data_IF_636829356920
#
_entry.id   IF_636829356920
#
_cell.length_a   1.000
_cell.length_b   1.000
_cell.length_c   1.000
_cell.angle_alpha   90.00
_cell.angle_beta   90.00
_cell.angle_gamma   90.00
#
_symmetry.space_group_name_H-M   'P 1'
#
loop_
_entity.id
_entity.type
_entity.pdbx_description
1 polymer ?
#
# COMPACT_ATOMS: atom_id res chain seq x y z
N UNK A 1 6.55 -13.57 -5.31
CA UNK A 1 5.07 -13.30 -5.42
C UNK A 1 5.19 -11.82 -4.60
N UNK A 2 3.79 -11.09 -4.53
CA UNK A 2 3.88 -9.93 -3.62
C UNK A 2 2.19 -9.77 -3.37
N UNK A 3 1.88 -8.95 -2.03
CA UNK A 3 0.66 -8.81 -2.18
C UNK A 3 0.75 -7.01 -2.38
N UNK A 4 -0.52 -6.52 -2.88
CA UNK A 4 -0.93 -5.28 -3.13
C UNK A 4 -2.03 -4.80 -2.54
N UNK A 5 -1.52 -3.79 -1.48
CA UNK A 5 -2.80 -3.36 -0.63
C UNK A 5 -2.97 -1.86 -1.10
N UNK A 6 -4.25 -1.45 -1.47
CA UNK A 6 -4.61 0.17 -1.47
C UNK A 6 -5.59 0.26 -0.29
N UNK A 7 -5.49 1.68 -0.01
CA UNK A 7 -6.65 2.03 0.76
C UNK A 7 -7.51 2.97 0.32
N UNK A 8 -8.88 3.32 0.67
CA UNK A 8 -10.00 3.67 -0.43
C UNK A 8 -10.87 4.36 0.68
N UNK A 9 -11.12 5.69 0.51
CA UNK A 9 -12.63 5.72 0.51
C UNK A 9 -13.88 6.48 0.22
N UNK A 10 -15.05 6.07 0.29
CA UNK A 10 -16.28 7.00 -0.73
C UNK A 10 -15.81 7.58 -2.04
N UNK A 11 -15.23 8.76 -1.74
CA UNK A 11 -14.92 10.09 -2.91
C UNK A 11 -14.01 9.51 -3.85
N UNK A 12 -12.59 8.30 -3.59
CA UNK A 12 -12.08 7.65 -4.60
C UNK A 12 -12.40 6.64 -5.25
N UNK A 13 -13.62 6.09 -5.20
CA UNK A 13 -13.94 5.17 -5.90
C UNK A 13 -13.77 4.86 -7.13
N UNK A 14 -14.13 5.97 -7.97
CA UNK A 14 -13.92 6.02 -9.87
C UNK A 14 -12.62 6.05 -9.54
N UNK A 15 -11.29 6.59 -8.90
CA UNK A 15 -9.86 6.24 -9.35
C UNK A 15 -9.33 4.38 -8.45
N UNK A 16 -10.56 3.73 -7.95
CA UNK A 16 -10.11 2.07 -7.53
C UNK A 16 -10.58 1.59 -8.67
N UNK A 17 -11.42 1.99 -9.36
CA UNK A 17 -12.01 1.20 -10.80
C UNK A 17 -10.97 1.32 -11.91
N UNK A 18 -10.43 2.55 -11.89
CA UNK A 18 -9.32 2.90 -13.28
C UNK A 18 -7.59 1.79 -12.48
N UNK A 19 -7.77 2.03 -10.93
CA UNK A 19 -6.43 1.19 -10.69
C UNK A 19 -6.47 -0.12 -11.04
N UNK A 20 -7.60 -0.77 -10.49
CA UNK A 20 -7.94 -2.02 -10.82
C UNK A 20 -7.70 -2.75 -12.26
N UNK A 21 -8.43 -1.97 -13.47
CA UNK A 21 -7.80 -2.35 -14.77
C UNK A 21 -6.46 -2.03 -14.92
N UNK A 22 -6.15 -0.90 -14.36
CA UNK A 22 -4.67 -0.73 -14.64
C UNK A 22 -3.16 -2.02 -14.56
N UNK A 23 -3.75 -2.59 -12.83
CA UNK A 23 -3.51 -3.41 -12.25
C UNK A 23 -3.45 -4.71 -13.22
N UNK A 24 -4.97 -4.98 -13.69
CA UNK A 24 -5.23 -6.33 -14.55
C UNK A 24 -4.37 -5.83 -15.84
N UNK A 25 -3.84 -4.88 -16.30
CA UNK A 25 -3.46 -4.68 -17.84
C UNK A 25 -1.91 -5.10 -17.67
N UNK A 26 -1.14 -4.40 -16.17
CA UNK A 26 0.17 -4.08 -16.53
C UNK A 26 0.68 -4.76 -15.49
N UNK A 27 0.46 -5.91 -14.31
CA UNK A 27 0.79 -7.00 -13.49
C UNK A 27 1.07 -8.23 -14.37
N UNK A 28 1.61 -9.10 -14.04
CA UNK A 28 1.90 -10.54 -14.87
C UNK A 28 0.85 -11.04 -13.62
N UNK A 29 0.39 -12.12 -13.93
CA UNK A 29 -0.29 -13.05 -13.14
C UNK A 29 0.04 -13.63 -12.51
N UNK A 30 1.26 -14.22 -12.25
CA UNK A 30 2.32 -15.11 -11.38
C UNK A 30 2.55 -13.83 -10.67
N UNK A 31 2.92 -12.57 -10.18
CA UNK A 31 3.61 -12.10 -9.82
C UNK A 31 3.14 -11.02 -8.67
N UNK A 32 1.46 -11.32 -8.34
CA UNK A 32 0.82 -11.29 -7.44
C UNK A 32 -0.06 -11.73 -7.35
N UNK A 33 -0.06 -12.28 -5.86
CA UNK A 33 -0.49 -13.18 -4.59
C UNK A 33 -2.12 -13.02 -4.64
N UNK A 34 -1.93 -11.68 -3.68
CA UNK A 34 -3.59 -10.91 -2.97
C UNK A 34 -3.53 -9.73 -3.46
N UNK A 35 -5.05 -9.26 -3.17
CA UNK A 35 -5.23 -7.60 -3.45
C UNK A 35 -6.01 -7.57 -2.33
N UNK A 36 -5.71 -6.01 -1.81
CA UNK A 36 -6.42 -6.08 -0.17
C UNK A 36 -6.80 -4.41 -0.72
N UNK A 37 -8.24 -4.39 -0.64
CA UNK A 37 -9.14 -3.18 -0.60
C UNK A 37 -9.33 -2.80 0.68
N UNK A 38 -8.52 -2.15 1.40
CA UNK A 38 -8.93 -1.36 2.61
C UNK A 38 -10.28 -0.43 2.62
N UNK A 39 -10.88 -0.55 3.00
CA UNK A 39 -12.03 0.72 3.07
C UNK A 39 -11.41 1.81 4.17
N UNK A 40 -11.22 2.99 4.09
CA UNK A 40 -11.20 4.02 5.34
C UNK A 40 -11.86 4.74 5.35
N UNK A 41 -13.30 4.47 5.43
CA UNK A 41 -14.06 5.49 5.57
C UNK A 41 -15.76 4.67 6.59
N UNK A 42 -16.89 3.83 5.74
CA UNK A 42 -17.95 2.92 6.45
C UNK A 42 -17.93 1.66 5.68
N UNK A 43 -18.52 1.08 6.45
CA UNK A 43 -18.32 -0.29 5.99
C UNK A 43 -20.04 -0.41 4.35
N UNK A 44 -20.32 0.91 4.29
CA UNK A 44 -21.18 0.64 3.17
C UNK A 44 -20.77 0.37 1.54
N UNK A 45 -19.18 1.39 1.92
CA UNK A 45 -18.00 1.49 1.09
C UNK A 45 -18.09 -0.23 0.27
N UNK A 46 -17.93 -1.14 1.11
CA UNK A 46 -17.89 -2.44 0.69
C UNK A 46 -18.58 -2.71 -0.72
N UNK A 47 -20.35 -2.55 -0.39
CA UNK A 47 -20.78 -2.60 -1.36
C UNK A 47 -20.72 -1.92 -2.95
N UNK A 48 -20.01 -1.30 -2.73
CA UNK A 48 -19.24 -0.18 -4.10
C UNK A 48 -18.40 -1.06 -4.67
N UNK A 49 -17.74 -1.78 -4.26
CA UNK A 49 -16.10 -2.09 -4.67
C UNK A 49 -17.00 -3.96 -5.70
N UNK A 50 -16.48 -3.57 -6.75
CA UNK A 50 -17.10 -4.85 -7.65
C UNK A 50 -15.71 -5.60 -7.95
N UNK A 51 -15.37 -6.46 -7.75
CA UNK A 51 -14.47 -7.46 -7.87
C UNK A 51 -14.08 -7.54 -9.33
N UNK A 52 -14.90 -7.36 -10.32
CA UNK A 52 -14.88 -8.18 -11.41
C UNK A 52 -13.59 -6.80 -12.39
N UNK A 53 -13.67 -5.42 -11.44
CA UNK A 53 -12.76 -4.89 -12.02
C UNK A 53 -11.29 -4.94 -12.11
N UNK A 54 -11.33 -6.00 -11.32
CA UNK A 54 -9.97 -6.45 -11.63
C UNK A 54 -9.28 -7.97 -12.66
N UNK A 55 -10.49 -8.29 -13.38
CA UNK A 55 -10.36 -8.84 -14.32
C UNK A 55 -9.54 -10.32 -13.26
N UNK A 56 -8.78 -10.69 -14.45
CA UNK A 56 -8.07 -12.20 -14.15
C UNK A 56 -7.74 -12.38 -12.75
N UNK A 57 -7.60 -10.92 -11.87
CA UNK A 57 -7.18 -11.07 -10.47
C UNK A 57 -8.66 -11.51 -9.04
N UNK A 58 -9.79 -11.04 -10.15
CA UNK A 58 -10.92 -10.75 -9.00
C UNK A 58 -11.03 -12.14 -7.86
N UNK A 59 -10.69 -13.01 -7.85
CA UNK A 59 -10.65 -14.09 -6.81
C UNK A 59 -9.06 -13.94 -5.62
N UNK A 60 -8.54 -13.00 -6.01
CA UNK A 60 -7.49 -12.43 -5.66
C UNK A 60 -8.08 -11.71 -4.55
N UNK A 61 -9.14 -10.90 -4.65
CA UNK A 61 -9.32 -9.38 -4.20
C UNK A 61 -10.32 -9.68 -3.03
N UNK A 62 -9.37 -9.00 -1.87
CA UNK A 62 -9.88 -8.96 -0.52
C UNK A 62 -10.56 -7.35 0.10
N UNK A 63 -11.63 -7.73 -0.10
CA UNK A 63 -12.09 -6.18 0.54
C UNK A 63 -12.39 -6.06 2.12
N UNK A 64 -11.83 -5.14 2.80
CA UNK A 64 -11.44 -5.35 4.27
C UNK A 64 -12.18 -4.40 4.47
N UNK A 65 -13.25 -4.25 5.79
CA UNK A 65 -14.35 -3.34 5.82
C UNK A 65 -13.38 -2.26 6.79
N UNK A 66 -13.75 -0.91 6.91
CA UNK A 66 -13.19 0.39 7.78
C UNK A 66 -13.93 -0.73 9.35
N UNK A 67 -14.64 -1.38 9.93
CA UNK A 67 -14.77 -1.92 10.98
C UNK A 67 -13.55 -2.77 11.72
N UNK A 68 -12.98 -3.46 11.06
CA UNK A 68 -11.64 -4.49 11.11
C UNK A 68 -10.80 -3.84 11.38
N UNK A 69 -10.73 -2.62 11.15
CA UNK A 69 -9.08 -1.79 11.41
C UNK A 69 -10.18 -0.46 12.51
N UNK A 70 -10.84 -0.34 12.57
CA UNK A 70 -11.49 0.44 13.42
C UNK A 70 -10.52 0.77 14.87
N UNK A 71 -9.54 1.29 15.46
CA UNK A 71 -8.95 1.39 16.13
C UNK A 71 -9.81 2.56 16.84
N UNK A 72 -10.35 2.77 17.98
CA UNK A 72 -10.57 4.17 18.93
C UNK A 72 -9.41 5.00 18.92
N UNK A 73 -9.02 5.29 17.69
CA UNK A 73 -7.60 6.23 17.49
C UNK A 73 -8.63 7.42 16.83
N UNK A 74 -8.38 8.61 17.49
CA UNK A 74 -8.47 9.57 17.09
C UNK A 74 -7.94 10.92 16.48
N UNK A 75 -7.63 10.00 15.78
CA UNK A 75 -6.36 10.72 14.24
C UNK A 75 -7.22 10.94 13.53
N UNK A 76 -6.67 11.67 12.76
CA UNK A 76 -7.39 12.30 11.33
C UNK A 76 -7.67 11.36 10.45
N UNK A 77 -8.66 11.37 9.29
CA UNK A 77 -8.50 10.80 8.28
C UNK A 77 -7.06 10.33 7.37
N UNK A 78 -6.35 10.94 7.45
CA UNK A 78 -4.94 10.38 6.71
C UNK A 78 -4.16 10.24 7.94
N UNK A 79 -3.80 9.96 8.80
CA UNK A 79 -3.43 9.43 9.76
C UNK A 79 -3.82 7.70 9.98
N UNK A 80 -5.22 8.03 9.75
CA UNK A 80 -6.15 7.00 10.30
C UNK A 80 -5.46 5.71 8.66
N UNK A 81 -5.41 6.50 7.45
CA UNK A 81 -5.13 5.90 6.22
C UNK A 81 -3.71 5.06 6.46
N UNK A 82 -2.70 5.91 6.82
CA UNK A 82 -1.24 5.36 7.52
C UNK A 82 -1.33 3.97 7.96
N UNK A 83 -2.28 3.96 8.79
CA UNK A 83 -2.63 2.89 9.73
C UNK A 83 -2.91 1.40 9.22
N UNK A 84 -3.99 1.78 8.75
CA UNK A 84 -4.95 1.13 7.48
C UNK A 84 -3.52 0.48 6.89
N UNK A 85 -2.97 0.77 5.93
CA UNK A 85 -1.79 0.21 5.39
C UNK A 85 -1.00 -0.51 5.95
N UNK A 86 -0.41 0.02 7.09
CA UNK A 86 0.31 -0.85 8.39
C UNK A 86 0.03 -2.16 8.67
N UNK A 87 -1.28 -1.97 9.21
CA UNK A 87 -2.10 -3.44 9.32
C UNK A 87 -2.37 -4.12 8.41
N UNK A 88 -2.93 -3.54 7.23
CA UNK A 88 -2.80 -4.72 6.21
C UNK A 88 -0.97 -5.26 5.72
N UNK A 89 -0.21 -4.36 5.65
CA UNK A 89 0.83 -4.87 5.62
C UNK A 89 1.51 -6.05 6.29
N UNK A 90 1.30 -5.75 7.66
CA UNK A 90 1.31 -6.80 8.50
C UNK A 90 0.77 -8.23 8.50
N UNK A 91 -0.72 -8.21 7.76
CA UNK A 91 -1.18 -9.66 7.96
C UNK A 91 -0.45 -10.39 6.37
N UNK A 92 -0.10 -9.71 6.00
CA UNK A 92 0.51 -10.24 4.51
C UNK A 92 1.25 -11.12 4.79
N UNK A 93 1.28 -12.96 3.80
CA UNK A 93 1.84 -13.71 4.21
C UNK A 93 2.94 -13.66 2.94
N UNK A 94 2.80 -12.60 2.30
CA UNK A 94 4.30 -12.46 1.72
C UNK A 94 5.35 -11.82 1.95
N UNK A 95 6.50 -12.00 1.88
CA UNK A 95 7.64 -11.54 2.03
C UNK A 95 7.80 -10.04 2.33
N UNK A 96 7.10 -9.02 0.83
CA UNK A 96 6.72 -7.80 -0.06
C UNK A 96 5.26 -7.60 0.28
N UNK A 97 5.31 -6.15 0.34
CA UNK A 97 3.46 -5.94 -0.11
C UNK A 97 3.71 -4.22 -0.73
N UNK A 98 2.87 -4.34 -1.25
CA UNK A 98 3.30 -3.45 -2.71
C UNK A 98 2.37 -2.35 -1.85
N UNK A 99 2.25 -0.88 -1.09
CA UNK A 99 1.35 0.20 -0.92
C UNK A 99 0.66 0.84 -2.01
N UNK A 100 -0.14 0.97 -2.11
CA UNK A 100 -1.05 1.80 -3.26
C UNK A 100 -2.22 2.83 -2.35
N UNK A 101 -2.09 4.25 -3.31
CA UNK A 101 -3.14 5.01 -3.09
C UNK A 101 -3.99 4.38 -4.51
N UNK A 102 -5.47 4.73 -3.80
CA UNK A 102 -6.52 4.43 -5.16
C UNK A 102 -6.08 5.39 -6.51
N UNK A 103 -5.45 6.48 -6.17
CA UNK A 103 -5.20 7.00 -7.05
C UNK A 103 -4.35 6.63 -7.66
N UNK A 104 -3.09 5.67 -7.88
CA UNK A 104 -2.07 5.43 -8.16
C UNK A 104 -2.65 4.11 -9.53
N UNK A 105 -2.12 4.63 -10.59
CA UNK A 105 -2.64 4.25 -12.05
C UNK A 105 -0.84 3.76 -12.51
N UNK A 106 -1.01 2.41 -13.26
CA UNK A 106 -0.14 1.69 -13.90
C UNK A 106 -0.09 1.92 -15.21
N UNK A 107 0.91 2.59 -15.99
CA UNK A 107 0.71 2.77 -17.15
C UNK A 107 1.82 1.98 -18.49
N UNK A 108 2.70 1.17 -17.45
CA UNK A 108 3.63 0.36 -18.25
C UNK A 108 3.73 -1.10 -17.59
N UNK A 109 3.83 -2.27 -17.83
CA UNK A 109 4.24 -3.49 -17.49
C UNK A 109 5.00 -3.13 -16.09
N UNK A 110 4.56 -4.08 -15.11
CA UNK A 110 5.18 -4.22 -13.92
C UNK A 110 5.16 -5.57 -13.86
N UNK A 111 6.90 -5.92 -13.63
CA UNK A 111 7.39 -7.44 -13.75
C UNK A 111 7.85 -7.24 -12.55
N UNK A 112 8.78 -8.88 -12.28
CA UNK A 112 9.43 -8.76 -11.33
C UNK A 112 10.63 -8.19 -10.92
N UNK A 113 11.28 -8.27 -12.39
CA UNK A 113 12.50 -7.73 -12.98
C UNK A 113 12.70 -6.30 -12.44
N UNK A 114 11.74 -5.56 -13.11
CA UNK A 114 11.62 -4.36 -12.73
C UNK A 114 11.49 -3.83 -11.40
N UNK A 115 10.83 -4.76 -10.43
CA UNK A 115 10.59 -4.55 -9.13
C UNK A 115 11.71 -4.67 -7.93
N UNK A 116 12.44 -5.97 -8.33
CA UNK A 116 13.84 -6.62 -7.54
C UNK A 116 15.17 -6.32 -8.39
N UNK A 117 15.81 -6.05 -7.38
CA UNK A 117 17.53 -6.43 -7.79
C UNK A 117 18.18 -7.53 -7.05
N UNK A 118 17.64 -8.67 -7.47
CA UNK A 118 18.01 -9.65 -6.31
C UNK A 118 16.58 -10.04 -5.05
N UNK A 119 17.19 -10.08 -3.89
CA UNK A 119 16.05 -9.72 -3.06
C UNK A 119 15.87 -8.65 -2.38
N UNK A 120 16.45 -7.45 -3.49
CA UNK A 120 16.03 -6.18 -3.07
C UNK A 120 15.58 -5.41 -3.70
N UNK A 121 14.23 -4.52 -3.40
CA UNK A 121 13.02 -3.50 -3.75
C UNK A 121 14.08 -2.43 -4.40
N UNK A 122 13.91 -2.31 -5.81
CA UNK A 122 14.20 -1.49 -6.85
C UNK A 122 13.55 0.14 -5.80
N UNK A 123 13.97 0.63 -5.75
CA UNK A 123 13.11 2.20 -5.17
C UNK A 123 13.72 3.55 -6.19
N UNK A 124 13.00 4.33 -6.39
CA UNK A 124 13.93 6.01 -6.59
C UNK A 124 13.52 6.25 -5.08
N UNK A 125 14.79 6.83 -4.60
CA UNK A 125 14.88 7.91 -3.41
C UNK A 125 14.67 9.46 -3.94
N UNK A 126 13.89 9.78 -2.91
CA UNK A 126 13.54 11.08 -3.16
C UNK A 126 13.97 11.73 -2.13
N UNK A 127 14.41 13.38 -2.54
CA UNK A 127 14.97 14.11 -1.42
C UNK A 127 13.59 14.15 -0.37
N UNK A 128 14.10 14.41 1.15
CA UNK A 128 13.21 14.33 2.48
C UNK A 128 12.41 15.37 2.41
N UNK A 129 11.03 15.35 2.34
CA UNK A 129 10.30 16.92 2.31
C UNK A 129 10.86 17.81 3.59
N UNK A 130 11.03 18.83 3.81
CA UNK A 130 11.62 19.06 5.31
C UNK A 130 10.28 19.17 6.28
N UNK A 131 9.20 18.85 6.12
CA UNK A 131 8.19 18.23 7.02
C UNK A 131 8.60 17.50 7.65
N UNK A 132 9.41 16.61 6.93
CA UNK A 132 9.73 15.28 7.50
C UNK A 132 11.27 15.02 8.16
N UNK A 133 12.04 16.19 8.02
CA UNK A 133 12.76 16.06 8.86
C UNK A 133 12.59 16.01 10.34
N UNK A 134 11.47 16.61 10.88
CA UNK A 134 11.72 16.04 12.59
C UNK A 134 10.51 15.20 12.67
N UNK A 135 10.49 14.30 11.82
CA UNK A 135 9.85 12.93 12.01
C UNK A 135 11.10 11.86 12.19
N UNK A 136 12.02 12.32 11.27
CA UNK A 136 13.69 11.74 11.41
C UNK A 136 13.75 11.83 12.82
N UNK A 137 14.23 13.04 13.61
CA UNK A 137 14.94 13.34 14.96
C UNK A 137 13.74 12.26 15.92
N UNK A 138 12.25 12.40 15.66
CA UNK A 138 11.57 11.26 16.70
C UNK A 138 11.51 10.04 16.47
N UNK A 139 12.04 9.68 15.47
CA UNK A 139 12.23 8.07 14.62
C UNK A 139 13.60 7.58 15.84
N UNK A 140 14.60 8.76 15.51
CA UNK A 140 16.31 8.42 15.84
C UNK A 140 15.82 7.78 17.52
N UNK A 141 15.13 8.62 18.13
CA UNK A 141 15.06 8.76 19.83
C UNK A 141 13.97 7.83 19.61
N UNK A 142 12.91 7.12 19.38
CA UNK A 142 12.30 6.39 19.51
C UNK A 142 12.32 4.79 19.48
N UNK A 143 13.38 4.40 18.22
CA UNK A 143 13.73 3.23 17.73
C UNK A 143 15.70 3.73 18.23
N UNK A 144 16.03 4.41 19.03
CA UNK A 144 17.34 4.12 18.68
C UNK A 144 18.25 3.83 17.26
N UNK A 145 17.97 3.89 16.12
CA UNK A 145 18.57 4.31 15.09
C UNK A 145 19.04 5.61 14.77
N UNK A 146 20.61 5.64 14.00
CA UNK A 146 21.13 6.53 13.42
C UNK A 146 21.12 6.29 12.21
N UNK A 147 20.47 7.32 11.21
CA UNK A 147 20.66 7.29 9.85
C UNK A 147 20.86 8.88 8.98
N UNK A 148 21.84 9.01 8.41
CA UNK A 148 21.95 10.39 8.17
C UNK A 148 21.80 10.86 6.74
N UNK A 149 21.24 9.85 5.85
CA UNK A 149 20.46 9.76 4.53
C UNK A 149 19.49 11.09 4.89
N UNK A 150 19.30 11.98 3.76
CA UNK A 150 18.58 12.68 3.40
C UNK A 150 17.45 12.30 2.38
N UNK A 151 17.74 11.67 1.79
CA UNK A 151 16.46 10.86 0.52
C UNK A 151 16.17 9.52 1.36
N UNK A 152 14.57 9.44 1.14
CA UNK A 152 14.05 8.48 1.43
C UNK A 152 12.64 7.71 0.56
N UNK A 153 12.17 6.71 0.48
CA UNK A 153 11.52 6.22 -0.25
C UNK A 153 10.70 6.77 -1.03
N UNK A 154 10.33 7.00 -1.95
CA UNK A 154 9.52 7.74 -3.20
C UNK A 154 7.97 7.51 -2.06
N UNK A 155 7.32 8.68 -2.62
CA UNK A 155 5.56 8.52 -2.88
C UNK A 155 5.07 6.92 -3.10
N UNK A 156 3.46 6.91 -2.41
CA UNK A 156 3.13 5.64 -3.42
C UNK A 156 3.16 5.20 -4.78
N UNK A 157 3.76 4.25 -5.43
CA UNK A 157 3.78 2.96 -4.92
C UNK A 157 5.24 2.65 -3.72
N UNK A 158 4.80 2.15 -2.92
CA UNK A 158 6.13 1.64 -2.62
C UNK A 158 6.16 0.37 -1.61
N UNK A 159 7.47 -0.84 -1.50
CA UNK A 159 7.46 -1.36 -0.72
C UNK A 159 7.41 -1.67 0.48
N UNK A 160 6.53 -2.64 1.41
CA UNK A 160 6.93 -2.86 2.68
C UNK A 160 7.46 -4.13 2.67
N UNK A 161 8.37 -4.65 3.73
CA UNK A 161 8.48 -5.63 3.94
C UNK A 161 7.80 -6.41 5.46
N UNK A 162 6.87 -7.11 4.98
CA UNK A 162 5.91 -7.45 5.56
C UNK A 162 6.18 -8.16 6.97
N UNK A 163 7.56 -8.75 7.51
CA UNK A 163 8.25 -8.86 8.64
C UNK A 163 8.53 -8.15 9.38
N UNK A 164 9.21 -6.68 9.05
CA UNK A 164 9.23 -5.39 9.95
C UNK A 164 8.07 -4.92 10.12
N UNK A 165 7.11 -5.08 9.54
CA UNK A 165 5.91 -4.14 9.39
C UNK A 165 5.02 -5.04 11.17
N UNK A 166 5.27 -6.67 11.23
CA UNK A 166 4.81 -7.10 12.32
C UNK A 166 5.59 -7.03 13.76
N UNK A 167 6.92 -6.61 13.50
CA UNK A 167 7.73 -6.72 14.70
C UNK A 167 7.86 -5.42 15.36
#
# INVERSE_FOLDING_TARGET
MIDLITVVYRPEMPFLELQAKSIETYFEQDFVNSIQVVVNDDDSVCDLINKAWWGKYQDRVNIVPYSLYNYECRVNGWENQQLCKLLAASQSQQTWAMILDAKTLFVKPCTPELMFTGDKVNSHPIEIFPQFIEAKESIQKIFGISFDETVGPGGVPFMMHSDTVRD
#
